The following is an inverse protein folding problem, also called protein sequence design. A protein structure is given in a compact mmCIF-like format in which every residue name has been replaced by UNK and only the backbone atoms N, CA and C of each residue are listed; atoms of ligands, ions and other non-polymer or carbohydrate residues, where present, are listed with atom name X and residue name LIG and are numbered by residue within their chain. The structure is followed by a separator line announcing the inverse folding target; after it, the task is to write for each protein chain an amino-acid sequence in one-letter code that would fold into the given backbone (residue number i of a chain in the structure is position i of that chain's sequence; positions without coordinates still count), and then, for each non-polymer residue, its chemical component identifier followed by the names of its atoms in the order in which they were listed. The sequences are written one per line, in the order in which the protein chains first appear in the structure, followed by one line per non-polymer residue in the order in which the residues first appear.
data_IF_382977157268
#
_entry.id   IF_382977157268
#
_cell.length_a   1.000
_cell.length_b   1.000
_cell.length_c   1.000
_cell.angle_alpha   90.00
_cell.angle_beta   90.00
_cell.angle_gamma   90.00
#
_symmetry.space_group_name_H-M   'P 1'
#
loop_
_entity.id
_entity.type
_entity.pdbx_description
1 polymer ?
#
# COMPACT_ATOMS: atom_id res chain seq x y z
N UNK A 1 -13.99 -15.25 12.14
CA UNK A 1 -13.01 -15.65 11.58
C UNK A 1 -11.79 -14.51 11.59
N UNK A 2 -10.69 -14.33 12.32
CA UNK A 2 -9.95 -13.32 12.04
C UNK A 2 -9.04 -13.27 11.20
N UNK A 3 -8.75 -12.59 10.04
CA UNK A 3 -8.33 -12.65 9.06
C UNK A 3 -6.75 -12.26 9.46
N UNK A 4 -5.52 -13.42 9.15
CA UNK A 4 -4.83 -13.20 9.35
C UNK A 4 -3.90 -13.57 7.96
N UNK A 5 -4.29 -12.14 7.93
CA UNK A 5 -3.32 -11.66 6.45
C UNK A 5 -2.08 -11.20 6.62
N UNK A 6 -0.97 -11.68 6.56
CA UNK A 6 0.18 -10.60 6.47
C UNK A 6 0.59 -9.71 4.76
N UNK A 7 0.58 -8.64 6.29
CA UNK A 7 0.39 -7.49 4.79
C UNK A 7 1.32 -7.53 3.84
N UNK A 8 0.92 -7.39 2.88
CA UNK A 8 2.00 -7.68 1.50
C UNK A 8 2.48 -6.01 1.78
N UNK A 9 3.95 -5.93 2.44
CA UNK A 9 4.85 -4.90 2.77
C UNK A 9 5.12 -4.29 1.32
N UNK A 10 5.69 -5.25 0.49
CA UNK A 10 5.84 -4.17 -1.54
C UNK A 10 5.02 -4.52 -2.22
N UNK A 11 4.72 -3.86 -3.29
CA UNK A 11 3.51 -4.06 -4.28
C UNK A 11 4.00 -3.53 -5.33
N UNK A 12 4.20 -3.35 -6.68
CA UNK A 12 4.24 -2.48 -7.36
C UNK A 12 3.07 -2.69 -8.75
N UNK A 13 2.68 -1.44 -8.95
CA UNK A 13 1.20 -1.23 -9.81
C UNK A 13 0.78 -0.26 -10.51
N UNK A 14 -0.14 -0.22 -11.29
CA UNK A 14 -0.27 1.54 -12.44
C UNK A 14 -1.11 2.31 -11.00
N UNK A 15 -1.27 3.40 -11.45
CA UNK A 15 -2.19 4.11 -10.93
C UNK A 15 -2.69 4.69 -11.92
N UNK A 16 -3.65 5.32 -12.40
CA UNK A 16 -3.79 6.51 -13.30
C UNK A 16 -4.33 7.58 -12.66
N UNK A 17 -3.81 8.54 -13.38
CA UNK A 17 -3.52 9.99 -12.32
C UNK A 17 -5.41 10.93 -12.89
N UNK A 18 -5.22 12.14 -12.45
CA UNK A 18 -6.23 12.92 -12.44
C UNK A 18 -6.45 12.84 -14.21
N UNK A 19 -5.04 13.12 -14.84
CA UNK A 19 -4.97 13.22 -16.71
C UNK A 19 -5.18 12.02 -17.69
N UNK A 20 -5.73 11.18 -16.78
CA UNK A 20 -5.40 9.51 -17.45
C UNK A 20 -3.88 8.94 -17.91
N UNK A 21 -3.33 9.49 -17.63
CA UNK A 21 -1.86 8.51 -17.32
C UNK A 21 -1.68 7.50 -16.16
N UNK A 22 -1.15 6.34 -16.96
CA UNK A 22 -1.00 5.47 -15.79
C UNK A 22 0.78 5.99 -15.50
N UNK A 23 0.95 5.98 -13.89
CA UNK A 23 2.11 5.79 -13.32
C UNK A 23 2.47 4.49 -12.77
N UNK A 24 3.37 3.48 -12.89
CA UNK A 24 4.16 2.53 -12.00
C UNK A 24 4.58 2.86 -10.47
N UNK A 25 3.72 2.94 -9.80
CA UNK A 25 4.16 2.61 -8.26
C UNK A 25 4.47 1.87 -7.64
N UNK A 26 5.57 1.97 -7.22
CA UNK A 26 6.14 1.04 -5.68
C UNK A 26 5.66 1.53 -4.55
N UNK A 27 4.82 0.21 -4.03
CA UNK A 27 4.03 0.87 -2.68
C UNK A 27 4.67 0.03 -1.30
N UNK A 28 4.77 0.63 -0.67
CA UNK A 28 5.11 0.24 1.28
C UNK A 28 3.76 0.25 1.94
N UNK A 29 3.48 -1.43 2.12
CA UNK A 29 2.62 -0.55 3.28
C UNK A 29 2.62 -1.44 4.76
N UNK A 30 2.26 -0.76 5.48
CA UNK A 30 1.82 -1.26 6.90
C UNK A 30 0.67 -1.34 7.62
N UNK A 31 -0.08 -1.92 8.54
CA UNK A 31 -0.98 -1.80 9.20
C UNK A 31 -0.61 -1.64 10.43
N UNK A 32 -1.36 -0.47 10.90
CA UNK A 32 -1.24 0.26 12.40
C UNK A 32 -2.23 -0.91 12.79
N UNK A 33 -1.76 -1.02 14.12
CA UNK A 33 -2.93 -1.61 15.50
C UNK A 33 -2.74 -0.50 16.38
N UNK A 34 -3.66 -0.92 17.51
CA UNK A 34 -4.09 -0.09 18.97
C UNK A 34 -3.15 -1.27 19.78
N UNK A 35 -2.84 -0.91 21.25
CA UNK A 35 -2.26 -1.61 21.90
C UNK A 35 -2.56 -2.73 22.89
N UNK A 36 -4.11 -3.06 21.76
CA UNK A 36 -4.71 -4.58 21.74
C UNK A 36 -4.45 -5.68 20.47
N UNK A 37 -3.68 -4.76 19.79
CA UNK A 37 -3.38 -5.47 18.85
C UNK A 37 -4.43 -5.52 17.67
N UNK A 38 -5.15 -5.00 17.60
CA UNK A 38 -6.74 -4.57 16.98
C UNK A 38 -5.92 -3.50 15.37
N UNK A 39 -6.33 -4.16 14.08
CA UNK A 39 -6.60 -3.07 13.55
C UNK A 39 -6.83 -2.00 13.41
N UNK A 40 -6.28 -0.94 13.26
CA UNK A 40 -6.97 0.09 13.48
C UNK A 40 -6.99 0.92 12.18
N UNK A 41 -6.07 1.06 11.19
CA UNK A 41 -5.57 1.50 10.01
C UNK A 41 -4.70 1.11 9.08
N UNK A 42 -4.88 1.52 8.19
CA UNK A 42 -3.53 0.92 6.93
C UNK A 42 -2.71 2.31 6.37
N UNK A 43 -1.60 2.45 6.79
CA UNK A 43 -0.21 3.43 6.00
C UNK A 43 0.26 3.03 4.80
N UNK A 44 -0.04 3.31 3.56
CA UNK A 44 0.79 3.04 2.23
C UNK A 44 1.58 4.61 2.04
N UNK A 45 2.88 3.83 1.12
CA UNK A 45 4.12 5.03 1.08
C UNK A 45 4.01 4.66 -0.46
N UNK A 46 4.02 5.32 -1.59
CA UNK A 46 4.06 4.89 -2.84
C UNK A 46 5.21 5.81 -3.34
N UNK A 47 6.24 5.00 -4.31
CA UNK A 47 7.06 6.12 -5.08
C UNK A 47 7.14 6.10 -6.18
N UNK A 48 6.81 6.92 -7.22
CA UNK A 48 6.99 6.52 -8.78
C UNK A 48 8.13 5.94 -9.03
N UNK A 49 7.87 4.88 -9.88
CA UNK A 49 9.01 4.04 -10.59
C UNK A 49 8.95 4.04 -12.12
N UNK A 50 7.94 4.77 -12.65
CA UNK A 50 7.55 5.16 -14.38
C UNK A 50 8.76 5.14 -14.94
N UNK A 51 10.12 5.93 -14.62
CA UNK A 51 11.02 6.02 -15.29
C UNK A 51 12.34 4.89 -14.73
N UNK A 52 12.50 4.53 -14.10
CA UNK A 52 13.26 3.55 -13.08
C UNK A 52 14.16 2.68 -14.38
#
# INVERSE_FOLDING_TARGET
MAGKIKPVEYFENPVVTRNGEERLIAWHNAVLKDEEGNIIATLSSGEDITER
#
